data_IF_876565000765
#
_entry.id   IF_876565000765
#
_cell.length_a   1.000
_cell.length_b   1.000
_cell.length_c   1.000
_cell.angle_alpha   90.00
_cell.angle_beta   90.00
_cell.angle_gamma   90.00
#
_symmetry.space_group_name_H-M   'P 1'
#
loop_
_entity.id
_entity.type
_entity.pdbx_description
1 polymer ?
#
# COMPACT_ATOMS: atom_id res chain seq x y z
N UNK A 1 47.56 -24.26 12.32
CA UNK A 1 48.95 -23.77 11.54
C UNK A 1 49.72 -24.73 12.05
N UNK A 2 50.78 -25.09 10.76
CA UNK A 2 52.22 -26.01 10.71
C UNK A 2 52.81 -25.57 11.76
N UNK A 3 53.35 -26.28 12.46
CA UNK A 3 54.43 -26.21 13.81
C UNK A 3 55.81 -25.78 12.98
N UNK A 4 56.83 -25.00 13.53
CA UNK A 4 57.95 -24.77 13.10
C UNK A 4 58.71 -26.02 12.67
N UNK A 5 59.21 -26.69 11.52
CA UNK A 5 59.91 -27.91 11.42
C UNK A 5 59.15 -28.94 10.65
N UNK A 6 57.84 -28.86 10.51
CA UNK A 6 57.07 -29.79 9.54
C UNK A 6 56.83 -30.13 8.52
N UNK A 7 57.67 -31.10 7.83
CA UNK A 7 57.53 -30.93 6.29
C UNK A 7 55.99 -31.77 5.65
N UNK A 8 55.21 -31.93 6.48
CA UNK A 8 53.81 -32.64 6.10
C UNK A 8 53.02 -31.25 5.54
N UNK A 9 52.01 -31.46 4.67
CA UNK A 9 50.91 -30.15 4.14
C UNK A 9 50.07 -30.82 5.23
N UNK A 10 49.49 -29.62 5.80
CA UNK A 10 48.24 -29.87 6.80
C UNK A 10 46.91 -29.41 6.04
N UNK A 11 45.42 -30.00 6.14
CA UNK A 11 44.39 -28.97 5.67
C UNK A 11 44.37 -27.73 5.96
N UNK A 12 43.81 -26.41 5.85
CA UNK A 12 43.47 -25.32 6.21
C UNK A 12 42.28 -25.61 6.53
N UNK A 13 41.96 -26.10 8.24
CA UNK A 13 40.84 -25.89 9.52
C UNK A 13 40.60 -24.52 9.52
N UNK A 14 39.42 -23.97 8.97
CA UNK A 14 39.49 -22.31 9.03
C UNK A 14 39.68 -21.49 8.22
N UNK A 15 40.00 -21.92 6.77
CA UNK A 15 40.86 -20.76 5.99
C UNK A 15 41.29 -21.64 4.82
N UNK A 16 41.97 -21.14 4.06
CA UNK A 16 42.31 -21.50 2.41
C UNK A 16 44.07 -21.51 2.34
N UNK A 17 44.28 -21.84 1.06
CA UNK A 17 45.49 -21.97 0.78
C UNK A 17 45.38 -22.05 -0.90
N UNK A 18 45.41 -20.54 -1.39
CA UNK A 18 45.53 -20.99 -3.06
C UNK A 18 47.04 -20.82 -3.79
N UNK A 19 47.94 -20.56 -2.83
CA UNK A 19 49.08 -20.64 -3.38
C UNK A 19 50.00 -22.25 -2.32
N UNK A 20 51.09 -22.64 -3.12
CA UNK A 20 51.37 -24.09 -2.34
C UNK A 20 52.91 -23.23 -1.66
N UNK A 21 53.04 -23.86 -0.35
CA UNK A 21 54.09 -23.13 0.65
C UNK A 21 53.97 -22.82 1.23
N UNK A 22 52.28 -21.84 1.72
CA UNK A 22 52.02 -21.09 2.40
C UNK A 22 52.49 -21.58 4.25
N UNK A 23 53.05 -20.67 4.99
CA UNK A 23 53.25 -21.09 5.81
C UNK A 23 51.97 -21.21 7.16
N UNK A 24 50.83 -20.28 6.69
CA UNK A 24 49.88 -19.94 7.31
C UNK A 24 48.30 -20.27 6.22
N UNK A 25 47.29 -20.35 6.69
CA UNK A 25 46.16 -20.46 5.92
C UNK A 25 45.96 -18.99 6.21
N UNK A 26 45.17 -18.63 4.59
CA UNK A 26 44.82 -17.62 4.63
C UNK A 26 42.71 -17.54 5.18
N UNK A 27 42.55 -16.51 5.74
CA UNK A 27 41.12 -16.51 6.26
C UNK A 27 40.23 -16.34 5.67
N UNK A 28 38.93 -16.59 5.21
CA UNK A 28 38.00 -16.79 4.34
C UNK A 28 37.85 -15.50 4.70
N UNK A 29 37.06 -14.68 3.88
CA UNK A 29 36.46 -13.23 4.00
C UNK A 29 35.63 -12.89 4.90
N UNK A 30 34.80 -12.19 4.95
CA UNK A 30 34.46 -11.43 6.33
C UNK A 30 32.51 -11.97 6.06
N UNK A 31 32.42 -12.53 6.70
CA UNK A 31 30.67 -13.59 7.06
C UNK A 31 30.68 -15.08 6.42
N UNK A 32 32.27 -15.36 6.41
CA UNK A 32 32.00 -16.97 5.67
C UNK A 32 33.41 -17.70 6.15
N UNK A 33 33.09 -18.61 5.97
CA UNK A 33 33.53 -19.61 6.72
C UNK A 33 33.92 -21.11 5.35
N UNK A 34 34.91 -21.97 5.55
CA UNK A 34 35.37 -23.58 5.08
C UNK A 34 34.22 -24.60 5.76
N UNK A 35 33.26 -25.38 4.87
CA UNK A 35 32.43 -26.00 5.65
C UNK A 35 33.70 -27.33 5.76
N UNK A 36 32.60 -28.00 6.96
CA UNK A 36 33.49 -29.25 6.90
C UNK A 36 33.27 -30.43 5.93
N UNK A 37 34.53 -30.50 5.48
CA UNK A 37 34.47 -31.88 4.92
C UNK A 37 35.49 -31.09 3.17
N UNK A 38 35.73 -29.84 2.85
CA UNK A 38 36.76 -28.89 1.76
C UNK A 38 37.75 -29.13 2.64
N UNK A 39 38.76 -29.43 1.77
CA UNK A 39 40.02 -29.58 1.89
C UNK A 39 41.07 -28.02 2.05
N UNK A 40 40.40 -26.92 1.86
CA UNK A 40 40.68 -25.51 1.74
C UNK A 40 41.95 -25.07 1.03
N UNK A 41 41.98 -25.74 -0.23
CA UNK A 41 43.13 -25.62 -1.31
C UNK A 41 42.33 -23.70 -1.99
N UNK A 42 41.47 -23.40 -2.25
CA UNK A 42 41.25 -22.22 -2.69
C UNK A 42 40.48 -21.49 -2.13
N UNK A 43 40.21 -20.08 -2.13
CA UNK A 43 39.25 -19.08 -1.56
C UNK A 43 37.92 -19.47 -1.96
N UNK A 44 37.65 -19.97 -3.53
CA UNK A 44 36.20 -20.48 -3.99
C UNK A 44 35.54 -21.37 -2.61
N UNK A 45 36.13 -22.14 -2.25
CA UNK A 45 35.82 -23.14 -0.67
C UNK A 45 35.36 -22.27 0.22
N UNK A 46 34.91 -21.24 0.36
CA UNK A 46 34.85 -20.49 1.48
C UNK A 46 33.14 -20.31 1.60
N UNK A 47 32.38 -20.60 2.24
CA UNK A 47 30.76 -20.40 1.78
C UNK A 47 30.04 -19.40 3.10
N UNK A 48 28.88 -18.66 2.91
CA UNK A 48 28.82 -17.80 3.99
C UNK A 48 27.79 -18.48 5.36
N UNK A 49 28.36 -17.48 6.45
CA UNK A 49 27.58 -17.87 7.56
C UNK A 49 26.43 -17.92 7.22
N UNK A 50 25.25 -18.60 7.98
CA UNK A 50 24.19 -18.07 8.41
C UNK A 50 23.74 -16.48 8.54
N UNK A 51 22.98 -16.10 8.62
CA UNK A 51 22.69 -14.41 8.19
C UNK A 51 23.41 -13.69 7.84
N UNK A 52 24.38 -14.78 6.34
CA UNK A 52 24.59 -13.96 5.44
C UNK A 52 24.27 -14.41 3.74
N UNK A 53 24.48 -13.90 2.75
CA UNK A 53 24.43 -14.22 1.27
C UNK A 53 25.23 -14.02 0.37
N UNK A 54 25.85 -14.94 -0.89
CA UNK A 54 26.79 -14.07 -2.04
C UNK A 54 25.51 -13.88 -3.06
N UNK A 55 25.85 -12.27 -3.51
CA UNK A 55 25.52 -11.99 -4.74
C UNK A 55 25.97 -12.85 -5.79
N UNK A 56 25.17 -13.55 -6.84
CA UNK A 56 26.04 -13.80 -8.02
C UNK A 56 25.68 -12.53 -9.33
N UNK A 57 26.74 -12.28 -9.54
CA UNK A 57 26.96 -11.40 -11.17
C UNK A 57 26.93 -11.90 -12.56
N UNK A 58 26.28 -11.64 -12.88
CA UNK A 58 25.46 -11.92 -14.28
C UNK A 58 25.69 -13.33 -14.07
N UNK A 59 24.96 -13.89 -13.78
CA UNK A 59 24.93 -15.63 -13.80
C UNK A 59 26.07 -16.61 -13.81
N UNK A 60 27.63 -15.41 -13.84
CA UNK A 60 28.50 -15.91 -12.96
C UNK A 60 28.51 -16.33 -11.43
N UNK A 61 28.64 -17.31 -11.09
CA UNK A 61 29.06 -17.78 -9.69
C UNK A 61 30.73 -17.23 -9.35
N UNK A 62 31.16 -15.97 -9.75
CA UNK A 62 32.18 -15.58 -9.12
C UNK A 62 32.47 -15.83 -7.28
N UNK A 63 32.77 -16.74 -7.42
CA UNK A 63 33.03 -17.31 -5.95
C UNK A 63 33.50 -16.37 -4.89
N UNK A 64 34.38 -15.40 -6.13
CA UNK A 64 35.36 -14.51 -5.45
C UNK A 64 34.26 -13.42 -4.67
N UNK A 65 32.89 -12.90 -5.09
CA UNK A 65 32.47 -12.18 -4.20
C UNK A 65 32.04 -12.20 -2.84
N UNK A 66 32.70 -11.83 -2.05
CA UNK A 66 32.10 -11.02 -0.81
C UNK A 66 30.99 -11.95 -0.42
N UNK A 67 31.03 -12.55 0.95
CA UNK A 67 29.26 -12.48 1.69
C UNK A 67 29.20 -11.58 2.28
N UNK A 68 27.45 -10.66 2.20
CA UNK A 68 26.93 -9.82 2.49
C UNK A 68 26.24 -10.20 3.37
N UNK A 69 25.98 -9.09 4.73
CA UNK A 69 25.01 -9.48 6.05
C UNK A 69 23.86 -9.56 4.91
N UNK A 70 23.14 -10.37 5.88
CA UNK A 70 21.07 -10.69 5.04
C UNK A 70 20.46 -9.19 5.70
N UNK A 71 19.78 -8.33 4.51
CA UNK A 71 18.98 -7.14 4.51
C UNK A 71 17.91 -7.77 5.52
N UNK A 72 17.38 -6.50 6.08
CA UNK A 72 16.01 -6.33 7.13
C UNK A 72 15.05 -6.94 6.42
N UNK A 73 13.96 -8.01 6.66
CA UNK A 73 13.30 -8.78 6.22
C UNK A 73 13.48 -9.73 5.07
N UNK A 74 14.61 -10.55 5.39
CA UNK A 74 15.53 -11.64 4.66
C UNK A 74 15.62 -12.73 5.63
N UNK A 75 15.67 -13.86 5.33
CA UNK A 75 15.98 -15.50 6.05
C UNK A 75 17.10 -15.22 5.08
N UNK A 76 18.56 -15.60 5.63
CA UNK A 76 19.88 -16.33 4.86
C UNK A 76 20.01 -17.44 5.94
N UNK A 77 19.70 -18.62 4.58
CA UNK A 77 20.43 -19.84 5.60
C UNK A 77 21.52 -19.70 5.23
N UNK A 78 22.64 -19.31 4.72
CA UNK A 78 23.96 -19.36 4.31
C UNK A 78 24.70 -20.11 3.65
N UNK A 79 25.84 -20.19 3.52
CA UNK A 79 26.06 -21.52 2.10
C UNK A 79 26.01 -20.37 0.64
N UNK A 80 25.53 -20.84 -0.62
CA UNK A 80 25.48 -20.47 -1.67
C UNK A 80 23.87 -20.46 -1.93
N UNK A 81 23.13 -21.07 -0.54
CA UNK A 81 21.96 -20.13 -0.80
C UNK A 81 21.59 -18.87 -1.36
N UNK A 82 20.33 -18.23 -1.91
CA UNK A 82 20.16 -17.08 -2.09
C UNK A 82 19.26 -16.83 -0.58
N UNK A 83 19.02 -16.00 -0.25
CA UNK A 83 18.25 -14.59 0.78
C UNK A 83 16.75 -15.35 0.24
N UNK A 84 16.16 -15.39 1.38
CA UNK A 84 14.31 -15.81 0.81
C UNK A 84 13.58 -14.50 2.13
N UNK A 85 12.69 -13.61 0.99
CA UNK A 85 11.97 -13.10 2.39
C UNK A 85 11.00 -13.82 3.51
N UNK A 86 11.54 -12.70 4.62
CA UNK A 86 10.92 -13.55 6.09
C UNK A 86 9.38 -13.26 6.02
N UNK A 87 8.47 -13.98 6.89
CA UNK A 87 7.05 -13.81 6.50
C UNK A 87 6.34 -12.34 6.95
N UNK A 88 5.76 -11.73 6.07
CA UNK A 88 5.42 -10.69 6.12
C UNK A 88 6.46 -9.52 5.63
N UNK A 89 7.24 -9.90 4.69
CA UNK A 89 8.11 -9.42 3.34
C UNK A 89 7.86 -10.17 1.92
N UNK A 90 8.03 -9.06 1.29
CA UNK A 90 8.13 -9.61 -0.06
C UNK A 90 9.54 -9.48 -0.98
N UNK A 91 9.57 -9.87 -2.08
CA UNK A 91 11.10 -9.72 -2.35
C UNK A 91 10.49 -10.01 -3.82
N UNK A 92 11.46 -8.49 -4.65
CA UNK A 92 11.54 -8.87 -5.90
C UNK A 92 12.45 -9.99 -6.57
N UNK A 93 11.94 -11.01 -6.56
CA UNK A 93 12.18 -11.98 -7.38
C UNK A 93 12.79 -12.33 -8.94
N UNK A 94 13.41 -11.11 -9.56
CA UNK A 94 13.32 -10.67 -10.63
C UNK A 94 14.34 -11.87 -11.02
N UNK A 95 14.01 -12.92 -11.16
CA UNK A 95 14.85 -14.19 -11.35
C UNK A 95 14.36 -14.49 -12.72
N UNK A 96 15.78 -14.05 -13.89
CA UNK A 96 15.47 -14.55 -15.29
C UNK A 96 15.79 -16.30 -15.34
N UNK A 97 14.60 -16.70 -15.82
CA UNK A 97 15.06 -17.79 -16.40
C UNK A 97 16.12 -18.06 -17.39
N UNK A 98 17.43 -18.85 -16.83
CA UNK A 98 18.65 -18.93 -18.06
C UNK A 98 18.62 -20.53 -17.21
N UNK A 99 18.40 -21.08 -18.99
CA UNK A 99 18.84 -22.84 -19.54
C UNK A 99 17.67 -23.51 -18.48
N UNK A 100 16.67 -22.95 -17.57
CA UNK A 100 15.80 -23.57 -17.37
C UNK A 100 16.17 -23.89 -15.85
N UNK A 101 16.80 -22.85 -15.31
CA UNK A 101 16.89 -22.36 -14.09
C UNK A 101 16.77 -21.29 -13.56
N UNK A 102 15.82 -20.80 -12.67
CA UNK A 102 15.21 -19.35 -12.19
C UNK A 102 16.54 -18.78 -11.50
N UNK A 103 17.11 -18.22 -12.36
CA UNK A 103 18.64 -17.35 -11.66
C UNK A 103 18.08 -15.60 -10.94
N UNK A 104 18.10 -15.39 -9.88
CA UNK A 104 17.86 -14.34 -9.64
C UNK A 104 19.18 -13.44 -9.26
N UNK A 105 19.71 -12.75 -9.80
CA UNK A 105 20.65 -11.72 -10.07
C UNK A 105 21.57 -11.00 -9.12
N UNK A 106 20.14 -10.49 -8.86
CA UNK A 106 20.12 -9.25 -7.77
C UNK A 106 18.78 -9.80 -6.69
N UNK A 107 19.14 -9.95 -5.39
CA UNK A 107 17.68 -9.74 -4.71
C UNK A 107 17.58 -8.26 -4.15
N UNK A 108 16.28 -8.22 -4.82
CA UNK A 108 15.72 -6.61 -4.75
C UNK A 108 15.65 -6.36 -2.64
N UNK A 109 15.62 -4.99 -2.83
CA UNK A 109 15.23 -4.66 -0.73
C UNK A 109 14.00 -5.85 -0.38
N UNK A 110 14.25 -6.34 0.51
CA UNK A 110 13.04 -7.09 1.07
C UNK A 110 11.84 -6.00 1.64
N UNK A 111 10.66 -5.96 1.13
CA UNK A 111 9.85 -4.80 1.40
C UNK A 111 8.66 -5.47 2.34
N UNK A 112 8.77 -4.91 3.50
CA UNK A 112 7.04 -5.30 4.22
C UNK A 112 5.77 -4.52 3.49
N UNK A 113 5.29 -5.98 3.52
CA UNK A 113 3.51 -6.20 3.31
C UNK A 113 2.70 -5.13 4.08
N UNK A 114 2.21 -4.77 3.58
CA UNK A 114 1.04 -4.13 4.46
C UNK A 114 -0.82 -4.66 3.89
N UNK A 115 -1.46 -5.32 4.49
CA UNK A 115 -0.96 -5.81 5.64
C UNK A 115 0.58 -7.23 5.67
N UNK A 116 1.04 -7.62 6.56
CA UNK A 116 2.31 -8.36 6.98
C UNK A 116 1.57 -9.71 5.89
N UNK A 117 0.98 -10.03 6.61
CA UNK A 117 0.20 -11.50 6.54
C UNK A 117 -0.28 -11.70 4.58
N UNK A 118 -0.22 -10.43 4.01
CA UNK A 118 -0.54 -10.40 2.58
C UNK A 118 1.10 -11.40 2.03
N UNK A 119 2.12 -11.20 2.21
CA UNK A 119 3.31 -12.04 2.21
C UNK A 119 3.32 -13.31 2.83
N UNK A 120 3.45 -14.55 2.59
CA UNK A 120 3.83 -15.61 2.99
C UNK A 120 5.07 -15.74 3.57
N UNK A 121 5.89 -15.07 2.49
CA UNK A 121 7.62 -15.54 2.50
C UNK A 121 8.14 -16.30 1.72
N UNK A 122 8.82 -17.04 2.45
CA UNK A 122 9.17 -18.58 1.36
C UNK A 122 10.23 -18.27 0.32
N UNK A 123 10.67 -19.51 0.06
CA UNK A 123 11.69 -19.53 -1.27
C UNK A 123 10.53 -19.43 -2.75
N UNK A 124 9.44 -19.68 -2.81
CA UNK A 124 8.66 -19.08 -3.85
C UNK A 124 8.18 -17.66 -3.89
N UNK A 125 8.27 -17.03 -2.76
CA UNK A 125 7.68 -15.45 -2.85
C UNK A 125 6.39 -15.57 -3.58
N UNK A 126 5.79 -16.21 -2.31
CA UNK A 126 4.24 -16.78 -2.28
C UNK A 126 3.19 -15.49 -1.23
N UNK A 127 2.20 -15.16 -2.32
CA UNK A 127 1.19 -14.36 -1.98
C UNK A 127 0.17 -14.95 -1.25
N UNK A 128 -0.16 -14.28 0.22
CA UNK A 128 -1.81 -15.27 0.66
C UNK A 128 -3.07 -15.39 -0.34
N UNK A 129 -4.08 -15.91 0.48
CA UNK A 129 -4.70 -16.75 -0.85
C UNK A 129 -5.28 -15.24 -1.35
N UNK A 130 -5.75 -15.40 -2.74
CA UNK A 130 -6.45 -14.29 -2.84
C UNK A 130 -5.46 -12.96 -3.51
N UNK A 131 -5.02 -13.10 -3.31
CA UNK A 131 -3.75 -11.81 -3.37
C UNK A 131 -2.09 -11.99 -4.64
N UNK A 132 -2.00 -11.59 -5.37
CA UNK A 132 -1.15 -11.21 -6.27
C UNK A 132 -0.23 -10.10 -7.11
N UNK A 133 0.53 -10.40 -7.80
CA UNK A 133 1.42 -9.23 -8.20
C UNK A 133 2.48 -8.75 -7.16
N UNK A 134 3.08 -7.78 -7.57
CA UNK A 134 4.47 -6.61 -6.55
C UNK A 134 3.07 -6.62 -4.82
N UNK A 135 4.12 -6.41 -4.13
CA UNK A 135 3.54 -6.59 -2.76
C UNK A 135 2.93 -7.77 -2.41
N UNK A 136 2.14 -8.13 -3.32
CA UNK A 136 0.59 -9.07 -2.82
C UNK A 136 -0.18 -8.31 -2.46
N UNK A 137 0.00 -6.65 -3.18
CA UNK A 137 -1.09 -5.74 -3.10
C UNK A 137 -2.10 -5.81 -4.10
N UNK A 138 -2.11 -6.66 -5.14
CA UNK A 138 -3.13 -6.51 -6.10
C UNK A 138 -4.02 -7.76 -5.49
N UNK A 139 -5.63 -7.82 -5.78
CA UNK A 139 -6.38 -9.14 -5.42
C UNK A 139 -6.47 -9.95 -6.68
N UNK A 140 -6.19 -10.71 -6.46
CA UNK A 140 -6.38 -11.88 -8.13
C UNK A 140 -8.35 -11.29 -7.82
N UNK A 141 -8.71 -11.30 -9.63
CA UNK A 141 -9.84 -10.77 -10.35
C UNK A 141 -10.71 -11.87 -9.76
N UNK A 142 -10.95 -13.26 -8.96
CA UNK A 142 -11.93 -13.85 -8.68
C UNK A 142 -12.00 -13.48 -7.14
N UNK A 143 -11.28 -12.35 -6.48
CA UNK A 143 -11.21 -12.12 -5.14
C UNK A 143 -11.65 -10.57 -4.71
N UNK A 144 -12.38 -10.11 -3.44
CA UNK A 144 -12.33 -8.92 -2.83
C UNK A 144 -11.91 -9.29 -1.15
N UNK A 145 -11.95 -7.82 -1.08
CA UNK A 145 -11.48 -7.76 0.34
C UNK A 145 -12.23 -6.64 0.91
N UNK A 146 -12.53 -7.13 2.72
CA UNK A 146 -13.21 -6.25 3.66
C UNK A 146 -12.14 -5.70 4.64
N UNK A 147 -11.73 -4.87 4.45
CA UNK A 147 -10.42 -4.27 5.06
C UNK A 147 -9.05 -5.18 4.82
N UNK A 148 -7.88 -5.29 5.99
CA UNK A 148 -6.88 -6.29 5.63
C UNK A 148 -7.15 -7.35 5.62
N UNK A 149 -7.71 -8.21 5.87
CA UNK A 149 -8.17 -9.73 6.83
C UNK A 149 -9.44 -10.23 6.08
N UNK A 150 -10.25 -9.78 5.73
CA UNK A 150 -11.68 -10.86 5.04
C UNK A 150 -11.37 -10.63 3.76
N UNK A 151 -11.15 -11.87 2.98
CA UNK A 151 -10.92 -12.54 1.70
C UNK A 151 -12.03 -13.06 1.44
N UNK A 152 -12.82 -13.00 0.27
CA UNK A 152 -13.90 -13.49 0.00
C UNK A 152 -14.17 -13.72 -1.70
N UNK A 153 -14.21 -14.86 -2.56
CA UNK A 153 -14.34 -15.05 -3.50
C UNK A 153 -15.57 -14.26 -4.31
N UNK A 154 -15.28 -13.58 -5.39
CA UNK A 154 -16.77 -12.88 -5.97
C UNK A 154 -17.74 -14.12 -6.78
N UNK A 155 -18.40 -13.69 -6.10
CA UNK A 155 -19.66 -14.69 -7.00
C UNK A 155 -20.19 -14.25 -8.25
N UNK A 156 -20.85 -14.57 -9.08
CA UNK A 156 -21.15 -14.26 -11.03
C UNK A 156 -21.92 -12.68 -10.44
N UNK A 157 -22.44 -12.22 -9.43
CA UNK A 157 -23.52 -11.34 -8.98
C UNK A 157 -22.33 -9.81 -8.64
N UNK A 158 -21.07 -10.22 -8.87
CA UNK A 158 -20.22 -9.39 -8.19
C UNK A 158 -20.35 -7.69 -8.28
N UNK A 159 -20.92 -7.75 -9.70
CA UNK A 159 -21.17 -5.91 -10.18
C UNK A 159 -22.52 -5.38 -9.83
N UNK A 160 -23.55 -6.49 -9.89
CA UNK A 160 -24.52 -5.71 -8.85
C UNK A 160 -24.90 -6.19 -7.32
N UNK A 161 -23.72 -6.58 -6.70
CA UNK A 161 -23.66 -6.14 -5.62
C UNK A 161 -22.69 -5.17 -5.33
N UNK A 162 -21.20 -4.86 -6.06
CA UNK A 162 -21.06 -3.31 -5.95
C UNK A 162 -21.98 -2.45 -6.45
N UNK A 163 -22.90 -2.33 -7.26
CA UNK A 163 -23.73 -1.36 -7.52
C UNK A 163 -24.33 -1.14 -6.29
N UNK A 164 -25.11 -2.24 -5.43
CA UNK A 164 -25.94 -2.11 -4.51
C UNK A 164 -25.03 -1.42 -3.41
N UNK A 165 -23.94 -1.81 -2.61
CA UNK A 165 -23.07 -1.34 -1.93
C UNK A 165 -23.04 0.23 -2.28
N UNK A 166 -22.43 0.12 -3.52
CA UNK A 166 -22.63 1.94 -3.55
C UNK A 166 -23.76 2.49 -3.13
N UNK A 167 -24.91 2.03 -3.96
CA UNK A 167 -26.03 2.43 -3.84
C UNK A 167 -26.24 2.92 -2.17
N UNK A 168 -26.25 1.89 -1.57
CA UNK A 168 -26.85 1.73 -0.31
C UNK A 168 -25.89 2.58 0.85
N UNK A 169 -24.31 2.60 0.42
CA UNK A 169 -23.37 3.85 1.12
C UNK A 169 -23.72 5.29 0.89
N UNK A 170 -24.57 5.50 -0.74
CA UNK A 170 -24.88 6.92 -1.01
C UNK A 170 -26.30 7.04 -0.13
N UNK A 171 -26.81 6.47 -0.07
CA UNK A 171 -28.33 6.48 0.69
C UNK A 171 -28.27 6.47 2.05
N UNK A 172 -27.14 5.95 2.86
CA UNK A 172 -27.16 5.74 4.52
C UNK A 172 -26.10 7.50 4.36
N UNK A 173 -25.96 7.54 3.88
CA UNK A 173 -24.78 8.89 3.73
C UNK A 173 -25.87 10.02 3.56
N UNK A 174 -26.31 10.54 3.00
CA UNK A 174 -27.92 10.74 2.19
C UNK A 174 -28.70 10.80 3.77
N UNK A 175 -29.40 9.75 4.12
CA UNK A 175 -29.62 9.90 4.96
C UNK A 175 -29.21 10.48 6.75
N UNK A 176 -27.82 9.94 6.82
CA UNK A 176 -26.89 10.79 7.91
C UNK A 176 -26.76 12.22 7.52
N UNK A 177 -26.39 12.54 6.84
CA UNK A 177 -26.38 14.04 6.54
C UNK A 177 -27.59 14.75 6.69
N UNK A 178 -28.70 14.64 6.51
CA UNK A 178 -30.03 15.35 6.05
C UNK A 178 -30.58 15.04 7.35
N UNK A 179 -31.07 13.91 7.47
CA UNK A 179 -31.58 13.79 8.62
C UNK A 179 -30.89 13.32 10.08
N UNK A 180 -29.74 13.42 10.40
CA UNK A 180 -29.19 13.10 11.48
C UNK A 180 -28.20 14.06 11.88
N UNK A 181 -27.48 14.68 11.18
CA UNK A 181 -26.57 15.85 11.30
C UNK A 181 -27.39 17.16 11.54
N UNK A 182 -28.94 17.07 11.05
CA UNK A 182 -30.12 18.58 11.35
C UNK A 182 -30.71 18.14 12.78
N UNK A 183 -30.21 16.42 13.45
CA UNK A 183 -31.15 16.68 14.64
C UNK A 183 -30.30 16.52 15.42
N UNK A 184 -29.09 15.78 15.57
CA UNK A 184 -28.37 15.71 16.14
C UNK A 184 -26.68 16.20 16.21
N UNK A 185 -26.12 16.84 16.88
CA UNK A 185 -24.60 18.08 16.95
C UNK A 185 -24.03 17.15 17.20
N UNK A 186 -24.51 15.97 18.37
CA UNK A 186 -23.48 14.69 18.86
C UNK A 186 -23.18 13.84 17.71
N UNK A 187 -23.91 13.75 16.76
CA UNK A 187 -23.47 13.16 15.61
C UNK A 187 -22.13 13.60 14.86
N UNK A 188 -21.97 14.66 14.72
CA UNK A 188 -20.51 15.51 14.20
C UNK A 188 -19.52 15.39 14.46
N UNK A 189 -19.62 15.49 16.06
CA UNK A 189 -18.60 15.17 16.87
C UNK A 189 -18.20 13.96 16.97
N UNK A 190 -19.23 13.18 17.10
CA UNK A 190 -18.83 11.03 16.70
C UNK A 190 -18.15 11.29 15.24
N UNK A 191 -18.62 11.25 14.25
CA UNK A 191 -18.07 11.52 12.95
C UNK A 191 -16.53 11.86 12.96
N UNK A 192 -16.40 13.16 13.67
CA UNK A 192 -14.99 13.97 13.83
C UNK A 192 -14.02 12.80 14.72
N UNK A 193 -14.36 12.11 15.56
CA UNK A 193 -14.04 11.40 16.34
C UNK A 193 -13.36 9.97 15.69
N UNK A 194 -14.11 9.52 14.62
CA UNK A 194 -14.21 8.54 14.25
C UNK A 194 -13.21 8.73 12.89
N UNK A 195 -13.62 10.08 12.36
CA UNK A 195 -12.29 10.30 11.12
C UNK A 195 -11.14 10.42 11.64
N UNK A 196 -10.94 11.28 13.00
CA UNK A 196 -9.58 11.18 13.46
C UNK A 196 -8.50 9.65 13.92
N UNK A 197 -9.72 9.09 14.46
CA UNK A 197 -8.98 7.83 14.76
C UNK A 197 -9.15 6.88 13.69
N UNK A 198 -9.71 7.05 12.06
CA UNK A 198 -9.53 6.61 10.95
C UNK A 198 -7.86 7.10 10.36
N UNK A 199 -7.68 8.41 10.41
CA UNK A 199 -6.24 9.25 10.91
C UNK A 199 -5.22 8.47 10.99
N UNK A 200 -5.14 8.11 12.77
CA UNK A 200 -3.98 7.57 13.56
C UNK A 200 -3.91 6.16 12.75
N UNK A 201 -5.10 5.01 12.51
CA UNK A 201 -5.01 4.33 11.92
C UNK A 201 -3.99 3.85 10.97
N UNK A 202 -4.85 4.77 10.19
CA UNK A 202 -3.48 5.29 8.74
C UNK A 202 -1.98 5.18 8.61
N UNK A 203 -1.64 5.27 10.30
CA UNK A 203 -0.14 5.65 10.22
C UNK A 203 0.47 3.59 10.09
N UNK A 204 1.46 3.70 9.84
CA UNK A 204 1.90 2.26 9.69
C UNK A 204 2.78 2.26 11.11
N UNK A 205 1.80 2.14 11.75
CA UNK A 205 2.28 1.40 13.42
C UNK A 205 1.95 0.12 13.28
N UNK A 206 2.41 -0.94 14.27
CA UNK A 206 2.34 -2.36 13.93
C UNK A 206 0.91 -2.29 14.94
N UNK A 207 -0.50 -2.49 14.07
CA UNK A 207 -1.13 -2.71 15.01
C UNK A 207 -1.56 -3.90 15.80
N UNK A 208 -2.11 -4.14 16.49
CA UNK A 208 -2.49 -5.74 17.21
C UNK A 208 -3.46 -6.42 15.94
N UNK A 209 -3.78 -7.29 15.51
CA UNK A 209 -4.57 -7.96 14.42
C UNK A 209 -5.93 -7.93 14.90
N UNK A 210 -6.65 -7.70 16.56
CA UNK A 210 -7.85 -7.83 16.80
C UNK A 210 -8.59 -6.10 16.09
N UNK A 211 -7.32 -5.18 15.78
CA UNK A 211 -7.77 -4.11 14.98
C UNK A 211 -8.37 -3.61 14.23
N UNK A 212 -8.56 -4.62 13.38
CA UNK A 212 -8.87 -4.94 11.89
C UNK A 212 -9.76 -4.91 11.35
N UNK A 213 -10.72 -4.90 12.28
CA UNK A 213 -12.04 -4.55 12.48
C UNK A 213 -12.92 -3.60 12.96
N UNK A 214 -12.12 -2.90 13.34
CA UNK A 214 -12.04 -1.31 13.80
C UNK A 214 -11.69 -0.59 12.75
N UNK A 215 -10.44 -1.34 12.46
CA UNK A 215 -9.96 -0.13 10.64
C UNK A 215 -11.21 -0.15 9.54
N UNK A 216 -11.89 -1.83 9.56
CA UNK A 216 -13.00 -1.67 8.51
C UNK A 216 -14.46 -0.83 9.28
N UNK A 217 -14.58 -0.74 10.22
CA UNK A 217 -15.24 0.13 10.36
C UNK A 217 -15.20 1.44 10.44
N UNK A 218 -13.80 1.93 10.71
CA UNK A 218 -13.24 3.59 10.42
C UNK A 218 -13.18 3.54 8.50
N UNK A 219 -12.99 2.83 8.17
CA UNK A 219 -13.32 2.87 6.28
C UNK A 219 -14.82 2.90 5.81
N UNK A 220 -15.16 2.02 6.65
CA UNK A 220 -16.94 2.45 6.25
C UNK A 220 -17.45 3.69 6.73
N UNK A 221 -17.12 4.32 7.82
CA UNK A 221 -17.55 6.04 8.37
C UNK A 221 -17.04 6.68 7.72
N UNK A 222 -15.63 6.32 7.34
CA UNK A 222 -14.96 7.59 6.42
C UNK A 222 -15.18 7.51 4.90
N UNK A 223 -16.21 6.74 4.24
CA UNK A 223 -16.45 6.93 3.06
C UNK A 223 -15.79 6.20 2.11
N UNK A 224 -14.62 5.35 2.39
CA UNK A 224 -13.61 4.99 1.49
C UNK A 224 -14.13 4.16 0.80
N UNK A 225 -14.40 4.53 -0.92
CA UNK A 225 -14.83 4.15 -1.76
C UNK A 225 -14.35 2.42 -2.21
N UNK A 226 -12.84 2.44 -1.34
CA UNK A 226 -12.92 0.63 -1.59
C UNK A 226 -13.10 -0.42 -1.03
N UNK A 227 -14.30 0.41 -0.07
CA UNK A 227 -15.23 -0.46 0.28
C UNK A 227 -16.28 -1.53 -0.02
N UNK A 228 -16.25 -0.20 -1.33
CA UNK A 228 -17.90 -0.64 -1.67
C UNK A 228 -17.81 -0.91 -2.94
N UNK A 229 -16.20 -1.44 -3.37
CA UNK A 229 -16.11 -2.32 -4.93
C UNK A 229 -15.65 -3.54 -4.54
N UNK A 230 -16.61 -4.69 -4.14
CA UNK A 230 -16.91 -5.83 -3.98
C UNK A 230 -16.24 -6.72 -4.80
N UNK A 231 -16.01 -6.63 -6.21
CA UNK A 231 -15.26 -7.38 -7.03
C UNK A 231 -14.40 -6.18 -7.64
N UNK A 232 -12.76 -6.52 -7.69
CA UNK A 232 -12.03 -5.97 -8.31
C UNK A 232 -11.81 -5.51 -10.08
N UNK A 233 -12.72 -6.50 -10.82
CA UNK A 233 -13.29 -6.07 -12.23
C UNK A 233 -13.49 -5.28 -12.94
N UNK A 234 -14.41 -4.59 -11.64
CA UNK A 234 -15.32 -3.86 -11.75
C UNK A 234 -14.35 -2.31 -11.98
N UNK A 235 -13.42 -2.32 -11.34
CA UNK A 235 -12.42 -0.76 -11.03
C UNK A 235 -11.46 -0.98 -10.52
N UNK A 236 -10.54 -0.45 -11.56
CA UNK A 236 -8.64 -0.19 -10.72
C UNK A 236 -8.95 0.89 -10.16
N UNK A 237 -7.49 0.40 -9.03
CA UNK A 237 -6.97 1.67 -8.29
C UNK A 237 -7.12 3.23 -9.04
N UNK A 238 -6.88 3.39 -9.81
CA UNK A 238 -6.97 5.00 -10.61
C UNK A 238 -8.12 5.06 -10.47
N UNK A 239 -9.39 4.78 -10.90
CA UNK A 239 -10.97 4.79 -11.39
C UNK A 239 -11.08 5.16 -9.89
N UNK A 240 -10.78 3.78 -8.78
CA UNK A 240 -11.51 4.28 -7.25
C UNK A 240 -10.68 5.74 -6.69
N UNK A 241 -9.52 5.90 -7.35
CA UNK A 241 -9.05 7.27 -6.90
C UNK A 241 -10.14 8.88 -7.39
N UNK A 242 -10.29 8.54 -8.79
CA UNK A 242 -11.12 9.54 -9.34
C UNK A 242 -12.08 9.75 -8.49
N UNK A 243 -13.38 8.71 -8.07
CA UNK A 243 -14.60 8.17 -7.81
C UNK A 243 -14.69 8.98 -6.55
N UNK A 244 -13.68 8.94 -5.39
CA UNK A 244 -13.10 9.48 -4.10
C UNK A 244 -13.21 10.90 -4.27
N UNK A 245 -12.60 11.20 -5.29
CA UNK A 245 -12.06 12.73 -5.45
C UNK A 245 -13.71 13.50 -5.93
N UNK A 246 -14.56 13.04 -6.73
CA UNK A 246 -15.55 13.25 -7.85
C UNK A 246 -16.84 13.28 -6.70
N UNK A 247 -16.50 12.56 -5.39
CA UNK A 247 -17.59 12.52 -4.40
C UNK A 247 -18.78 13.45 -4.25
N UNK A 248 -17.70 14.22 -3.36
CA UNK A 248 -17.95 15.61 -2.73
C UNK A 248 -18.97 16.36 -3.70
N UNK A 249 -18.33 16.54 -5.14
CA UNK A 249 -18.79 17.53 -6.11
C UNK A 249 -20.19 16.53 -6.36
N UNK A 250 -19.97 15.62 -6.55
CA UNK A 250 -21.42 14.97 -7.08
C UNK A 250 -22.54 15.13 -6.13
N UNK A 251 -22.52 15.04 -4.51
CA UNK A 251 -23.65 15.74 -3.47
C UNK A 251 -23.51 17.07 -3.81
N UNK A 252 -22.32 17.43 -3.97
CA UNK A 252 -22.92 19.12 -4.45
C UNK A 252 -23.54 19.37 -5.39
N UNK A 253 -23.85 19.04 -6.50
CA UNK A 253 -24.90 18.92 -7.14
C UNK A 253 -26.15 18.40 -7.06
N UNK A 254 -25.77 17.07 -6.45
CA UNK A 254 -27.14 16.65 -6.38
C UNK A 254 -28.01 17.41 -4.94
N UNK A 255 -27.39 18.06 -4.29
CA UNK A 255 -28.35 18.95 -3.18
C UNK A 255 -28.17 20.37 -4.08
N UNK A 256 -27.47 20.75 -5.12
CA UNK A 256 -28.37 21.73 -5.84
C UNK A 256 -29.38 21.64 -6.63
N UNK A 257 -29.39 20.50 -7.34
CA UNK A 257 -30.92 20.08 -8.71
C UNK A 257 -32.02 19.69 -7.44
N UNK A 258 -31.54 19.38 -6.62
CA UNK A 258 -32.79 19.14 -5.01
C UNK A 258 -33.05 20.63 -4.79
N UNK A 259 -32.72 20.90 -4.25
CA UNK A 259 -33.42 22.85 -3.74
C UNK A 259 -33.58 23.95 -5.04
N UNK A 260 -32.92 23.46 -6.32
CA UNK A 260 -33.14 24.11 -7.57
C UNK A 260 -34.79 23.54 -7.89
N UNK A 261 -35.10 22.44 -7.60
CA UNK A 261 -36.29 21.65 -8.21
C UNK A 261 -37.44 21.81 -7.06
N UNK A 262 -36.78 21.88 -5.69
CA UNK A 262 -37.84 22.37 -4.78
C UNK A 262 -38.10 23.74 -4.95
N UNK A 263 -37.18 24.57 -4.97
CA UNK A 263 -37.79 26.16 -5.53
C UNK A 263 -38.51 26.70 -6.49
N UNK A 264 -38.59 25.98 -7.55
CA UNK A 264 -39.46 25.54 -8.88
C UNK A 264 -40.66 25.06 -8.63
N UNK A 265 -40.49 24.31 -7.75
CA UNK A 265 -42.24 23.64 -7.42
C UNK A 265 -43.23 24.71 -6.60
N UNK A 266 -42.17 25.17 -5.51
CA UNK A 266 -42.53 26.47 -5.05
C UNK A 266 -43.40 27.77 -5.27
N UNK A 267 -42.22 28.17 -6.69
CA UNK A 267 -42.61 29.11 -7.72
C UNK A 267 -44.09 28.76 -8.57
N UNK A 268 -44.64 27.72 -8.38
CA UNK A 268 -45.70 27.21 -8.94
C UNK A 268 -46.91 27.34 -7.96
N UNK A 269 -46.67 27.73 -7.19
CA UNK A 269 -47.72 27.90 -6.12
C UNK A 269 -47.75 29.61 -5.54
N UNK A 270 -48.44 30.15 -6.57
CA UNK A 270 -48.37 31.67 -6.24
C UNK A 270 -49.02 32.82 -4.86
N UNK A 271 -49.39 31.72 -4.01
CA UNK A 271 -50.12 32.14 -2.56
C UNK A 271 -48.95 32.23 -1.79
N UNK A 272 -47.55 32.11 -1.79
CA UNK A 272 -47.14 31.93 -0.07
C UNK A 272 -46.49 33.62 -0.08
N UNK A 273 -46.76 33.97 1.04
CA UNK A 273 -46.79 35.10 1.65
C UNK A 273 -44.82 35.31 2.01
N UNK A 274 -44.53 34.23 1.76
CA UNK A 274 -43.42 34.83 2.08
C UNK A 274 -42.48 33.34 1.56
N UNK A 275 -42.21 33.59 0.11
CA UNK A 275 -41.21 32.93 -0.78
C UNK A 275 -39.96 33.86 -0.43
N UNK A 276 -39.33 35.05 -0.24
CA UNK A 276 -38.12 35.12 -0.29
C UNK A 276 -37.39 34.55 1.18
N UNK A 277 -37.97 34.17 2.35
CA UNK A 277 -37.55 33.54 3.62
C UNK A 277 -37.45 32.57 3.01
N UNK A 278 -38.17 31.90 2.45
CA UNK A 278 -38.43 30.28 2.21
C UNK A 278 -36.94 29.98 1.11
N UNK A 279 -36.28 31.00 0.14
CA UNK A 279 -35.53 30.68 -0.43
C UNK A 279 -34.32 30.84 -0.12
N UNK A 280 -33.99 31.96 0.79
CA UNK A 280 -33.28 32.39 1.79
C UNK A 280 -32.96 31.19 2.57
N UNK A 281 -33.62 30.56 3.02
CA UNK A 281 -33.72 29.07 4.21
C UNK A 281 -33.14 28.25 3.36
N UNK A 282 -33.89 28.17 2.18
CA UNK A 282 -33.06 26.53 1.29
C UNK A 282 -32.03 27.19 1.19
N UNK A 283 -31.69 28.11 0.48
CA UNK A 283 -30.04 28.01 0.21
C UNK A 283 -29.02 28.45 1.18
N UNK A 284 -29.76 28.55 2.24
CA UNK A 284 -28.68 28.32 4.09
C UNK A 284 -28.03 26.68 4.27
N UNK A 285 -29.74 25.94 3.84
CA UNK A 285 -29.77 24.35 3.52
C UNK A 285 -28.52 23.92 2.98
N UNK A 286 -28.80 23.70 1.56
CA UNK A 286 -27.91 23.54 0.83
C UNK A 286 -26.78 24.25 0.88
N UNK A 287 -26.56 25.18 1.49
CA UNK A 287 -24.62 25.41 1.45
C UNK A 287 -24.64 24.65 2.71
N UNK A 288 -24.85 24.68 4.12
CA UNK A 288 -24.77 24.12 4.93
C UNK A 288 -24.07 23.08 4.74
N UNK A 289 -25.01 21.99 3.76
CA UNK A 289 -25.30 20.77 3.68
C UNK A 289 -23.39 20.29 2.72
N UNK A 290 -23.64 21.32 1.52
CA UNK A 290 -22.52 21.29 1.01
C UNK A 290 -20.81 21.39 1.82
N UNK A 291 -21.03 22.33 2.62
CA UNK A 291 -19.76 22.74 3.25
C UNK A 291 -19.64 21.48 4.74
N UNK A 292 -20.26 20.88 5.12
CA UNK A 292 -20.71 19.46 6.09
C UNK A 292 -19.98 18.96 5.03
N UNK A 293 -20.55 18.16 3.64
CA UNK A 293 -20.08 17.06 2.79
C UNK A 293 -18.45 17.42 2.63
N UNK A 294 -18.10 18.34 2.10
CA UNK A 294 -16.62 19.22 2.35
C UNK A 294 -15.84 18.88 3.62
N UNK A 295 -16.10 18.73 4.55
CA UNK A 295 -15.38 18.83 6.17
C UNK A 295 -15.52 17.17 6.35
N UNK A 296 -16.55 16.53 5.96
CA UNK A 296 -16.61 15.05 6.24
C UNK A 296 -15.40 14.50 4.79
N UNK A 297 -15.77 15.03 3.71
CA UNK A 297 -15.15 14.23 2.51
C UNK A 297 -13.54 14.98 2.94
N UNK A 298 -12.88 15.49 3.57
CA UNK A 298 -11.32 16.31 3.88
C UNK A 298 -10.63 15.07 3.80
N UNK A 299 -11.26 14.65 4.95
CA UNK A 299 -9.73 13.36 5.79
C UNK A 299 -9.20 12.48 4.41
N UNK A 300 -10.17 12.10 3.93
CA UNK A 300 -10.06 11.05 3.23
C UNK A 300 -9.62 11.43 1.20
N UNK A 301 -10.17 12.48 1.18
CA UNK A 301 -9.65 13.37 0.01
C UNK A 301 -8.51 13.51 0.10
N UNK A 302 -7.62 14.04 1.16
CA UNK A 302 -6.55 14.25 1.69
C UNK A 302 -5.42 12.71 1.91
N UNK A 303 -5.97 11.93 2.31
CA UNK A 303 -5.47 10.78 2.81
C UNK A 303 -4.77 10.04 1.49
N UNK A 304 -6.05 10.29 0.13
CA UNK A 304 -5.81 9.80 -1.14
C UNK A 304 -4.93 10.33 -1.92
N UNK A 305 -4.97 11.68 -1.67
CA UNK A 305 -3.72 12.86 -2.46
C UNK A 305 -2.92 12.99 -2.27
N UNK A 306 -2.51 12.33 -0.76
CA UNK A 306 -1.30 12.14 -0.29
C UNK A 306 -0.45 10.89 -0.54
N UNK A 307 -1.44 9.61 -0.60
CA UNK A 307 -1.05 8.06 -1.16
C UNK A 307 -0.89 8.32 -2.59
N UNK A 308 -1.46 8.99 -2.94
CA UNK A 308 -1.06 9.35 -4.68
C UNK A 308 0.35 9.78 -5.15
N UNK A 309 1.01 10.17 -3.60
CA UNK A 309 2.39 10.70 -3.95
C UNK A 309 3.14 9.91 -3.34
N UNK A 310 3.27 8.73 -2.64
CA UNK A 310 3.95 8.11 -1.59
C UNK A 310 4.37 6.91 -3.05
N UNK A 311 5.27 7.27 -3.74
CA UNK A 311 6.24 6.12 -4.21
C UNK A 311 7.28 5.22 -3.54
N UNK A 312 7.23 3.92 -3.81
CA UNK A 312 8.91 3.30 -4.02
C UNK A 312 9.25 2.91 -4.43
N UNK A 313 10.75 3.72 -4.42
CA UNK A 313 11.72 3.19 -5.33
C UNK A 313 12.57 1.56 -5.12
N UNK A 314 12.36 1.08 -6.61
CA UNK A 314 12.89 -0.10 -6.45
C UNK A 314 14.51 -0.37 -7.01
N UNK A 315 15.25 -1.63 -6.71
CA UNK A 315 16.49 -1.58 -7.78
C UNK A 315 16.89 -1.63 -9.11
N UNK A 316 15.56 -1.56 -9.56
CA UNK A 316 15.46 -1.73 -11.34
C UNK A 316 15.54 -0.50 -11.51
N UNK A 317 15.76 0.95 -10.44
CA UNK A 317 15.33 2.25 -11.21
C UNK A 317 14.47 2.64 -11.28
N UNK A 318 13.21 2.01 -11.09
CA UNK A 318 11.76 2.78 -11.38
C UNK A 318 11.54 2.62 -9.78
N UNK A 319 9.90 3.25 -9.68
CA UNK A 319 9.75 3.45 -8.35
C UNK A 319 7.87 2.92 -8.97
N UNK A 320 7.14 2.40 -8.05
CA UNK A 320 5.77 2.48 -8.33
C UNK A 320 5.30 2.77 -6.87
N UNK A 321 3.74 3.22 -7.09
CA UNK A 321 3.06 3.59 -6.50
C UNK A 321 2.40 2.84 -5.27
N UNK A 322 3.34 3.02 -3.70
CA UNK A 322 2.69 2.15 -2.53
C UNK A 322 1.38 1.95 -2.43
N UNK A 323 0.32 2.47 -2.71
CA UNK A 323 -1.33 2.35 -2.29
C UNK A 323 -1.09 1.01 -3.47
N UNK A 324 -0.78 1.70 -4.94
CA UNK A 324 -1.12 0.41 -5.98
C UNK A 324 -0.04 0.06 -6.62
N UNK A 325 0.94 -1.04 -6.00
CA UNK A 325 1.98 -1.16 -7.16
C UNK A 325 1.86 -1.43 -8.41
N UNK A 326 0.71 -2.08 -9.06
CA UNK A 326 0.66 -2.12 -10.07
C UNK A 326 0.69 -0.73 -11.35
N UNK A 327 1.07 0.44 -10.50
CA UNK A 327 0.71 1.57 -11.05
C UNK A 327 2.88 2.29 -10.79
N UNK A 328 3.28 2.01 -12.21
CA UNK A 328 4.24 3.23 -11.77
C UNK A 328 3.96 4.08 -11.97
N UNK A 329 5.54 5.09 -11.03
CA UNK A 329 5.31 6.30 -10.39
C UNK A 329 5.95 7.20 -11.42
N UNK A 330 5.64 8.33 -12.17
CA UNK A 330 6.26 9.80 -13.15
C UNK A 330 6.35 9.17 -14.28
N UNK A 331 5.10 7.97 -14.47
CA UNK A 331 5.36 7.63 -15.71
C UNK A 331 3.17 7.26 -15.73
N UNK A 332 2.61 7.58 -17.45
CA UNK A 332 1.63 7.32 -17.49
C UNK A 332 0.45 7.95 -16.56
N UNK A 333 -0.57 7.05 -16.37
CA UNK A 333 -1.62 7.85 -15.25
C UNK A 333 -0.75 8.45 -14.15
N UNK A 334 -0.25 7.93 -13.75
CA UNK A 334 0.32 8.43 -12.48
C UNK A 334 0.59 9.93 -12.43
N UNK A 335 1.13 10.20 -13.54
CA UNK A 335 1.20 12.21 -13.92
C UNK A 335 -0.02 12.55 -13.25
N UNK A 336 -1.25 12.32 -14.19
CA UNK A 336 -2.52 12.72 -14.18
C UNK A 336 -2.74 12.85 -12.06
N UNK A 337 -2.89 11.62 -11.81
CA UNK A 337 -3.15 11.53 -10.45
C UNK A 337 -2.25 12.06 -9.78
N UNK A 338 -1.08 12.47 -9.83
CA UNK A 338 -0.22 13.45 -9.07
C UNK A 338 -0.75 14.29 -8.93
N UNK A 339 -0.97 14.96 -10.18
CA UNK A 339 -1.11 16.47 -10.62
C UNK A 339 -2.89 16.68 -10.18
N UNK A 340 -3.60 15.88 -10.33
CA UNK A 340 -4.98 16.24 -9.59
C UNK A 340 -4.85 16.16 -7.78
N UNK A 341 -4.14 15.31 -7.44
CA UNK A 341 -3.55 15.28 -5.94
C UNK A 341 -3.27 16.57 -5.74
N UNK A 342 -2.29 16.65 -6.00
CA UNK A 342 -1.45 18.52 -5.49
C UNK A 342 -2.18 19.27 -5.98
N UNK A 343 -3.05 19.35 -6.94
CA UNK A 343 -4.36 20.63 -7.17
C UNK A 343 -5.48 20.11 -5.99
N UNK A 344 -5.83 19.05 -5.54
CA UNK A 344 -6.65 19.07 -4.42
C UNK A 344 -5.79 19.44 -3.03
N UNK A 345 -4.75 18.48 -2.95
CA UNK A 345 -4.05 19.21 -1.66
C UNK A 345 -3.69 20.63 -1.68
N UNK A 346 -3.55 21.56 -2.48
CA UNK A 346 -3.44 23.32 -2.98
C UNK A 346 -5.13 23.65 -2.61
N UNK A 347 -5.97 22.99 -2.66
CA UNK A 347 -7.16 23.59 -2.58
C UNK A 347 -7.75 23.37 -0.86
N UNK A 348 -7.38 22.06 -0.82
CA UNK A 348 -7.70 21.89 0.55
C UNK A 348 -7.16 22.79 1.70
N UNK A 349 -5.39 22.70 1.48
CA UNK A 349 -4.34 23.52 2.55
C UNK A 349 -5.37 25.04 2.68
N UNK A 350 -4.84 25.85 1.27
CA UNK A 350 -5.05 26.96 0.87
C UNK A 350 -6.14 27.35 0.36
N UNK A 351 -7.74 26.88 -0.27
CA UNK A 351 -8.31 27.07 -1.06
C UNK A 351 -9.33 27.10 0.24
N UNK A 352 -9.76 26.41 0.74
CA UNK A 352 -10.84 26.06 1.93
C UNK A 352 -10.69 27.01 2.97
N UNK A 353 -9.38 27.27 3.62
CA UNK A 353 -9.91 28.27 4.81
C UNK A 353 -9.56 29.45 4.14
N UNK A 354 -9.37 30.10 3.07
CA UNK A 354 -9.80 31.38 2.62
C UNK A 354 -11.09 31.01 1.80
N UNK A 355 -11.40 30.64 1.75
CA UNK A 355 -13.12 30.42 0.88
C UNK A 355 -13.78 30.81 2.52
N UNK A 356 -13.31 30.25 3.72
CA UNK A 356 -13.86 30.51 4.43
C UNK A 356 -13.72 31.95 5.19
N UNK A 357 -12.45 32.54 5.39
CA UNK A 357 -12.45 33.53 6.09
C UNK A 357 -12.98 34.37 4.68
N UNK A 358 -13.21 34.73 3.67
CA UNK A 358 -13.72 35.61 2.74
C UNK A 358 -15.02 35.25 2.92
N UNK A 359 -15.49 34.25 3.33
CA UNK A 359 -17.14 34.04 3.82
C UNK A 359 -17.58 34.46 4.88
N UNK A 360 -16.91 34.27 6.09
CA UNK A 360 -17.09 35.25 7.24
C UNK A 360 -16.87 36.67 7.31
N UNK A 361 -16.27 36.90 6.27
CA UNK A 361 -15.34 38.66 6.41
C UNK A 361 -17.07 39.31 5.81
#
# INVERSE_FOLDING_TARGET
APVPGMFKCVNCKGGFADEEGLSECKKCPDFSFIPSGSEGKSREECACLPGAYRMRRNGNTSITNPCIECDAGADCPGLDFPPIPMEGFWGDAECKEFGGRKECPKFAAFVECNPREACIGGTNFSCGPGRTGRMCMNIEDDWFNIGSIFFFECGDTGIVATAFAIMLTCLAWLGMNTIASSNYEALDIALLFLQITGMIAAFTLRWHPNLSLLNTILGLVNFEVDFVSPCPHALNAETLFYIQLVLPLFFAIYYFVYYAAKISLVEGLDDIPDYYTFVKKVWYSMRGNVVAMVIVGYHQISMKSFGALKCLEFQDGKSYLRMAPSIECWVGSHITMAMVAIFYIIFVVFGLPIGVVLYTR
#
